data_IF_290998168047
#
_entry.id   IF_290998168047
#
_cell.length_a   1.000
_cell.length_b   1.000
_cell.length_c   1.000
_cell.angle_alpha   90.00
_cell.angle_beta   90.00
_cell.angle_gamma   90.00
#
_symmetry.space_group_name_H-M   'P 1'
#
loop_
_entity.id
_entity.type
_entity.pdbx_description
1 polymer ?
#
# COMPACT_ATOMS: atom_id res chain seq x y z
N UNK A 1 1.86 14.75 -7.07
CA UNK A 1 3.34 14.11 -6.64
C UNK A 1 3.11 12.49 -7.38
N UNK A 2 4.23 12.04 -7.88
CA UNK A 2 4.38 10.68 -8.30
C UNK A 2 3.99 9.49 -6.70
N UNK A 3 4.14 9.83 -5.67
CA UNK A 3 3.88 9.31 -4.58
C UNK A 3 2.32 9.31 -4.47
N UNK A 4 1.45 9.98 -4.91
CA UNK A 4 -0.39 10.19 -4.90
C UNK A 4 -0.35 9.12 -6.14
N UNK A 5 -0.08 9.07 -7.12
CA UNK A 5 -0.31 8.66 -8.31
C UNK A 5 0.02 6.84 -7.24
N UNK A 6 0.69 6.61 -7.51
CA UNK A 6 1.37 5.12 -6.54
C UNK A 6 0.81 4.66 -5.63
N UNK A 7 0.21 5.77 -4.37
CA UNK A 7 -0.77 5.10 -3.38
C UNK A 7 -2.16 4.82 -4.04
N UNK A 8 -2.91 5.96 -4.54
CA UNK A 8 -4.06 6.10 -5.26
C UNK A 8 -3.91 4.34 -5.59
N UNK A 9 -3.21 4.05 -7.19
CA UNK A 9 -3.41 2.93 -8.03
C UNK A 9 -3.15 1.53 -6.89
N UNK A 10 -2.07 1.50 -5.71
CA UNK A 10 -2.24 0.49 -4.80
C UNK A 10 -3.54 0.47 -4.02
N UNK A 11 -4.07 1.72 -3.40
CA UNK A 11 -5.77 1.50 -3.06
C UNK A 11 -6.87 0.70 -3.55
N UNK A 12 -6.70 1.06 -5.48
CA UNK A 12 -7.55 0.61 -6.24
C UNK A 12 -7.42 -0.53 -6.30
N UNK A 13 -6.29 -1.34 -6.48
CA UNK A 13 -6.06 -2.76 -6.50
C UNK A 13 -6.46 -3.43 -5.44
N UNK A 14 -5.81 -3.08 -4.25
CA UNK A 14 -6.56 -3.50 -2.57
C UNK A 14 -8.04 -3.47 -2.79
N UNK A 15 -8.91 -2.71 -3.11
CA UNK A 15 -10.08 -2.70 -2.79
C UNK A 15 -10.51 -3.74 -4.05
N UNK A 16 -10.44 -4.01 -5.41
CA UNK A 16 -10.72 -5.13 -6.28
C UNK A 16 -10.59 -6.17 -5.46
N UNK A 17 -9.56 -6.38 -4.78
CA UNK A 17 -9.21 -7.99 -3.89
C UNK A 17 -9.96 -7.84 -2.84
N UNK A 18 -10.97 -7.07 -2.50
CA UNK A 18 -11.86 -6.92 -1.60
C UNK A 18 -11.42 -6.95 -0.06
N UNK A 19 -9.82 -6.50 0.17
CA UNK A 19 -9.12 -6.46 1.23
C UNK A 19 -9.28 -4.85 1.76
N UNK A 20 -9.39 -5.21 3.39
CA UNK A 20 -8.99 -3.57 3.91
C UNK A 20 -7.37 -3.74 4.08
N UNK A 21 -7.25 -2.21 4.82
CA UNK A 21 -6.09 -1.84 4.69
C UNK A 21 -5.12 -2.64 6.05
N UNK A 22 -5.88 -2.86 7.21
CA UNK A 22 -5.31 -3.49 8.67
C UNK A 22 -5.09 -5.18 7.80
N UNK A 23 -6.29 -5.75 6.94
CA UNK A 23 -6.31 -7.22 6.30
C UNK A 23 -4.63 -7.44 5.47
N UNK A 24 -4.85 -6.11 4.63
CA UNK A 24 -3.39 -6.27 3.37
C UNK A 24 -2.09 -5.73 4.05
N UNK A 25 -2.10 -5.19 5.10
CA UNK A 25 -1.09 -4.50 5.58
C UNK A 25 -0.20 -5.78 6.71
N UNK A 26 -1.47 -6.87 7.51
CA UNK A 26 -1.01 -8.18 8.21
C UNK A 26 -0.84 -9.07 6.47
N UNK A 27 -1.33 -9.23 6.03
CA UNK A 27 -1.25 -10.05 4.97
C UNK A 27 0.63 -9.82 4.56
N UNK A 28 1.29 -8.53 4.22
CA UNK A 28 2.42 -8.00 4.12
C UNK A 28 3.12 -7.73 4.96
N UNK A 29 2.99 -8.03 5.93
CA UNK A 29 4.02 -7.89 7.52
C UNK A 29 4.18 -6.39 7.53
N UNK A 30 3.36 -5.39 7.10
CA UNK A 30 3.62 -4.28 7.31
C UNK A 30 2.50 -3.67 8.32
N UNK A 31 3.26 -2.73 8.84
CA UNK A 31 2.34 -1.49 9.57
C UNK A 31 1.23 -1.10 9.11
N UNK A 32 -0.38 -1.03 10.21
CA UNK A 32 -1.44 -0.91 8.89
C UNK A 32 -0.89 1.06 8.89
N UNK A 33 -0.64 1.86 9.90
CA UNK A 33 -0.79 3.29 9.92
C UNK A 33 0.57 3.67 8.82
N UNK A 34 1.74 2.54 8.68
CA UNK A 34 2.48 2.96 7.84
C UNK A 34 1.74 2.91 6.16
N UNK A 35 1.12 1.60 6.32
CA UNK A 35 0.61 1.20 4.69
C UNK A 35 -0.67 2.31 4.65
N UNK A 36 -1.38 2.78 5.59
CA UNK A 36 -2.21 3.65 5.20
C UNK A 36 -1.96 5.16 4.25
N UNK A 37 -0.53 5.35 5.29
CA UNK A 37 0.22 6.50 4.50
C UNK A 37 0.99 6.38 3.55
N UNK A 38 1.41 5.23 3.21
CA UNK A 38 1.49 5.03 1.79
C UNK A 38 0.10 5.34 0.46
N UNK A 39 -0.99 4.74 1.11
CA UNK A 39 -1.72 4.81 -0.03
C UNK A 39 -2.65 6.73 0.39
N UNK A 40 -1.93 7.13 1.08
CA UNK A 40 -2.01 8.51 0.86
C UNK A 40 -0.95 9.06 0.45
N UNK A 41 -0.36 8.96 -0.08
CA UNK A 41 0.85 9.57 -0.99
C UNK A 41 1.90 10.60 0.32
N UNK A 42 1.72 9.88 1.55
CA UNK A 42 2.17 11.13 2.46
C UNK A 42 3.44 10.35 2.59
N UNK A 43 4.12 9.17 1.40
CA UNK A 43 5.40 8.53 2.38
C UNK A 43 6.08 8.64 0.72
N UNK A 44 7.23 8.48 1.31
CA UNK A 44 8.50 8.27 0.00
C UNK A 44 8.42 6.84 0.31
N UNK A 45 7.63 6.23 -0.54
CA UNK A 45 8.14 4.28 0.11
C UNK A 45 9.27 4.00 -0.45
N UNK A 46 10.17 3.38 0.00
CA UNK A 46 11.19 2.08 -0.82
C UNK A 46 10.90 1.41 -1.71
N UNK A 47 11.80 1.04 -2.34
CA UNK A 47 11.60 0.08 -3.37
C UNK A 47 11.57 -1.36 -2.82
N UNK A 48 12.21 -1.54 -1.80
CA UNK A 48 11.29 -2.86 -0.77
C UNK A 48 10.62 -2.86 -0.29
N UNK A 49 9.89 -2.03 0.18
CA UNK A 49 8.87 -2.01 0.65
C UNK A 49 7.48 -2.02 -0.57
N UNK A 50 7.54 -1.24 -1.84
CA UNK A 50 7.02 -1.39 -2.91
C UNK A 50 6.93 -3.06 -3.27
N UNK A 51 8.08 -3.41 -3.40
CA UNK A 51 7.52 -4.72 -3.77
C UNK A 51 7.23 -5.58 -2.96
N UNK A 52 7.36 -5.63 -1.64
CA UNK A 52 6.15 -6.10 -0.78
C UNK A 52 4.97 -6.36 -0.88
N UNK A 53 4.67 -4.49 -1.62
CA UNK A 53 2.82 -4.47 -1.70
C UNK A 53 2.66 -4.99 -2.82
N UNK A 54 3.54 -5.07 -4.03
CA UNK A 54 3.24 -5.57 -5.60
C UNK A 54 3.24 -6.76 -5.35
N UNK A 55 3.75 -7.58 -4.29
CA UNK A 55 3.89 -9.41 -3.99
C UNK A 55 2.62 -9.30 -3.61
N UNK A 56 2.41 -8.70 -2.94
CA UNK A 56 1.17 -8.96 -1.61
C UNK A 56 -0.66 -8.64 -2.52
N UNK A 57 -0.76 -7.90 -3.39
CA UNK A 57 -1.59 -7.43 -4.38
C UNK A 57 -1.67 -8.52 -5.53
#
# INVERSE_FOLDING_TARGET
>A
MIQQKIGVRIKELRISLGLSQEKFALKIGMDRTYFASVEAGKRNISINNLEKIINGL
#
